data_IF_637029540373
#
_entry.id   IF_637029540373
#
_cell.length_a   1.000
_cell.length_b   1.000
_cell.length_c   1.000
_cell.angle_alpha   90.00
_cell.angle_beta   90.00
_cell.angle_gamma   90.00
#
_symmetry.space_group_name_H-M   'P 1'
#
loop_
_entity.id
_entity.type
_entity.pdbx_description
1 polymer ?
#
# COMPACT_ATOMS: atom_id res chain seq x y z
N UNK A 1 35.48 -8.17 15.18
CA UNK A 1 34.88 -8.62 14.27
C UNK A 1 34.68 -7.70 13.13
N UNK A 2 35.61 -8.15 11.95
CA UNK A 2 36.04 -7.54 11.41
C UNK A 2 34.62 -7.02 9.91
N UNK A 3 35.08 -5.85 9.79
CA UNK A 3 34.03 -5.36 8.25
C UNK A 3 33.67 -6.43 7.11
N UNK A 4 34.11 -7.77 6.97
CA UNK A 4 34.66 -8.13 5.95
C UNK A 4 32.97 -8.61 4.97
N UNK A 5 31.84 -8.57 5.38
CA UNK A 5 30.90 -9.29 4.87
C UNK A 5 30.03 -8.84 4.18
N UNK A 6 29.80 -7.63 4.26
CA UNK A 6 28.60 -6.78 3.91
C UNK A 6 28.54 -6.63 2.75
N UNK A 7 28.53 -7.87 1.85
CA UNK A 7 28.05 -7.65 0.37
C UNK A 7 27.05 -6.41 -0.01
N UNK A 8 26.95 -5.76 -1.05
CA UNK A 8 26.32 -4.91 -1.95
C UNK A 8 25.15 -5.05 -1.56
N UNK A 9 24.02 -4.41 -0.64
CA UNK A 9 23.01 -4.49 -0.21
C UNK A 9 22.07 -4.36 -2.24
N UNK A 10 21.31 -5.53 -1.91
CA UNK A 10 20.75 -5.46 -3.44
C UNK A 10 19.29 -4.95 -2.95
N UNK A 11 19.08 -4.21 -4.43
CA UNK A 11 18.23 -3.32 -4.49
C UNK A 11 16.08 -4.58 -4.11
N UNK A 12 15.96 -3.88 -2.92
CA UNK A 12 14.11 -4.42 -2.56
C UNK A 12 13.55 -3.72 -3.68
N UNK A 13 12.44 -4.25 -4.06
CA UNK A 13 11.45 -3.87 -4.78
C UNK A 13 9.78 -4.78 -4.13
N UNK A 14 8.83 -3.66 -3.99
CA UNK A 14 7.48 -4.33 -3.65
C UNK A 14 6.79 -3.93 -4.67
N UNK A 15 6.22 -4.94 -5.65
CA UNK A 15 5.20 -4.90 -6.54
C UNK A 15 3.56 -5.07 -6.31
N UNK A 16 2.74 -4.17 -6.52
CA UNK A 16 1.49 -4.70 -6.42
C UNK A 16 0.43 -4.18 -7.66
N UNK A 17 -0.37 -5.27 -8.24
CA UNK A 17 -1.44 -5.81 -8.94
C UNK A 17 -2.42 -4.90 -8.82
N UNK A 18 -3.18 -4.77 -9.68
CA UNK A 18 -4.34 -3.86 -9.59
C UNK A 18 -5.51 -5.69 -9.25
N UNK A 19 -6.55 -5.08 -8.33
CA UNK A 19 -7.38 -6.15 -7.77
C UNK A 19 -8.53 -6.04 -7.75
N UNK A 20 -8.81 -4.16 -7.54
CA UNK A 20 -10.38 -3.64 -6.89
C UNK A 20 -10.15 -4.32 -5.29
N UNK A 21 -11.22 -4.61 -4.76
CA UNK A 21 -11.79 -4.44 -3.27
C UNK A 21 -10.32 -5.87 -3.24
N UNK A 22 -10.44 -7.00 -3.62
CA UNK A 22 -9.15 -7.87 -3.41
C UNK A 22 -8.15 -7.51 -3.07
N UNK A 23 -7.22 -6.30 -3.80
CA UNK A 23 -5.92 -5.36 -3.46
C UNK A 23 -5.85 -5.37 -2.09
N UNK A 24 -6.89 -5.41 -0.90
CA UNK A 24 -6.51 -5.65 0.17
C UNK A 24 -6.18 -6.60 0.97
N UNK A 25 -5.82 -8.14 0.05
CA UNK A 25 -5.58 -8.75 0.84
C UNK A 25 -3.98 -9.12 0.32
N UNK A 26 -3.48 -8.30 -0.49
CA UNK A 26 -1.63 -8.37 -0.64
C UNK A 26 -1.80 -7.26 0.14
N UNK A 27 -2.49 -5.92 1.15
CA UNK A 27 -2.03 -5.30 2.00
C UNK A 27 -1.83 -6.31 3.29
N UNK A 28 -2.72 -6.71 3.44
CA UNK A 28 -3.15 -8.18 4.68
C UNK A 28 -1.51 -9.10 4.46
N UNK A 29 -1.37 -9.41 3.35
CA UNK A 29 -0.25 -10.31 3.24
C UNK A 29 1.19 -9.90 3.55
N UNK A 30 1.29 -8.62 2.97
CA UNK A 30 2.00 -7.47 3.54
C UNK A 30 2.67 -7.09 4.62
N UNK A 31 1.40 -6.79 5.99
CA UNK A 31 1.46 -6.48 6.83
C UNK A 31 2.38 -7.83 7.69
N UNK A 32 1.78 -8.92 6.81
CA UNK A 32 2.25 -9.90 8.22
C UNK A 32 3.78 -10.13 7.71
N UNK A 33 4.18 -10.27 6.37
CA UNK A 33 5.52 -10.12 5.96
C UNK A 33 6.71 -9.10 6.80
N UNK A 34 5.99 -7.94 6.83
CA UNK A 34 6.47 -6.92 7.63
C UNK A 34 6.57 -7.27 9.24
N UNK A 35 5.61 -7.72 9.48
CA UNK A 35 5.56 -8.20 11.31
C UNK A 35 6.80 -9.28 11.17
N UNK A 36 6.59 -10.31 10.11
CA UNK A 36 8.16 -11.09 9.99
C UNK A 36 9.39 -10.92 10.29
N UNK A 37 9.80 -9.41 9.25
CA UNK A 37 10.15 -8.59 9.02
C UNK A 37 11.20 -8.42 10.69
N UNK A 38 9.83 -7.28 11.30
CA UNK A 38 10.28 -6.89 11.83
C UNK A 38 10.38 -7.72 13.38
N UNK A 39 10.21 -8.64 13.76
CA UNK A 39 10.12 -9.77 14.51
C UNK A 39 11.74 -10.33 14.44
N UNK A 40 12.37 -10.49 13.37
CA UNK A 40 13.60 -10.71 13.14
C UNK A 40 14.91 -9.70 13.73
N UNK A 41 14.32 -8.23 14.04
CA UNK A 41 15.49 -7.30 13.53
C UNK A 41 15.14 -7.22 15.21
N UNK A 42 16.56 -6.56 15.26
CA UNK A 42 17.20 -6.44 16.94
C UNK A 42 16.51 -5.04 17.23
N UNK A 43 16.53 -3.93 16.15
CA UNK A 43 15.53 -3.02 16.32
C UNK A 43 14.20 -2.85 17.13
N UNK A 44 14.11 -1.96 18.13
CA UNK A 44 12.91 -1.89 18.81
C UNK A 44 11.63 -1.01 18.01
N UNK A 45 12.78 0.08 17.18
CA UNK A 45 11.34 0.39 16.19
C UNK A 45 10.91 -0.40 14.75
N UNK A 46 9.39 -0.37 14.97
CA UNK A 46 8.88 -0.53 13.93
C UNK A 46 9.55 -0.09 12.77
N UNK A 47 9.42 -1.50 11.47
CA UNK A 47 10.21 -0.62 10.33
C UNK A 47 8.60 -1.03 9.76
N UNK A 48 8.65 0.31 8.19
CA UNK A 48 7.40 0.52 7.69
C UNK A 48 8.00 -0.09 6.76
N UNK A 49 6.80 -0.26 5.57
CA UNK A 49 7.22 -0.50 4.32
C UNK A 49 8.00 0.35 3.56
N UNK A 50 7.89 1.48 3.28
CA UNK A 50 9.06 2.83 2.76
C UNK A 50 10.02 3.40 3.57
N UNK A 51 10.26 2.41 4.42
CA UNK A 51 11.71 2.28 5.28
C UNK A 51 12.95 1.08 4.86
N UNK A 52 11.56 0.09 4.45
CA UNK A 52 12.27 -1.25 3.92
C UNK A 52 12.22 -1.19 2.70
N UNK A 53 11.50 -1.40 1.79
CA UNK A 53 11.57 -1.45 0.17
C UNK A 53 11.84 0.12 -0.88
N UNK A 54 13.34 -0.30 -1.50
CA UNK A 54 13.86 1.24 -2.25
C UNK A 54 12.74 1.30 -3.29
N UNK A 55 12.10 0.64 -3.87
CA UNK A 55 11.28 0.70 -4.78
C UNK A 55 9.75 0.25 -4.41
N UNK A 56 8.63 1.06 -4.53
CA UNK A 56 7.27 0.57 -4.26
C UNK A 56 6.37 0.87 -5.35
N UNK A 57 6.12 -0.21 -6.47
CA UNK A 57 5.16 0.23 -7.76
C UNK A 57 3.92 -0.97 -7.77
N UNK A 58 3.04 -0.59 -8.23
CA UNK A 58 1.72 -0.70 -8.66
C UNK A 58 1.05 -0.42 -9.71
N UNK A 59 -0.07 -1.38 -10.20
CA UNK A 59 -0.63 -0.93 -11.29
C UNK A 59 -2.33 -0.70 -10.75
N UNK A 60 -3.13 0.12 -11.47
CA UNK A 60 -4.70 -0.10 -11.34
C UNK A 60 -4.99 0.53 -9.41
N UNK A 61 -5.59 -0.15 -8.91
CA UNK A 61 -5.62 -0.15 -7.26
C UNK A 61 -4.47 -0.45 -6.74
N UNK A 62 -4.01 -1.41 -6.80
CA UNK A 62 -2.12 -1.66 -6.68
C UNK A 62 -1.23 -0.09 -6.72
N UNK A 63 -1.03 0.36 -7.97
CA UNK A 63 -0.77 1.99 -7.68
C UNK A 63 -1.08 2.88 -6.92
N UNK A 64 -2.73 2.83 -6.33
CA UNK A 64 -2.74 3.67 -4.63
C UNK A 64 -2.58 2.82 -3.86
N UNK A 65 -2.49 1.61 -3.57
CA UNK A 65 -1.19 0.74 -2.26
C UNK A 65 -0.14 1.71 -2.33
N UNK A 66 0.72 1.54 -3.54
CA UNK A 66 2.22 1.87 -3.92
C UNK A 66 1.87 3.50 -3.82
N UNK A 67 1.22 4.54 -3.93
CA UNK A 67 1.07 5.56 -3.51
C UNK A 67 0.89 5.67 -1.83
N UNK A 68 0.07 5.36 -1.29
CA UNK A 68 -0.29 5.09 0.20
C UNK A 68 1.09 4.41 0.98
N UNK A 69 1.62 3.69 0.40
CA UNK A 69 2.36 3.14 1.25
C UNK A 69 4.39 3.91 1.21
N UNK A 70 4.61 4.25 0.06
CA UNK A 70 5.35 4.98 -0.54
C UNK A 70 5.20 6.28 -0.94
N UNK A 71 4.58 6.83 -1.40
CA UNK A 71 4.65 8.42 -1.84
C UNK A 71 4.03 9.33 -0.18
N UNK A 72 3.11 8.52 0.63
CA UNK A 72 2.82 9.37 1.37
C UNK A 72 3.16 8.23 2.55
N UNK A 73 3.87 7.60 2.52
CA UNK A 73 4.55 6.93 3.71
C UNK A 73 3.60 6.91 4.76
N UNK A 74 2.40 6.01 4.12
CA UNK A 74 1.61 5.88 5.33
C UNK A 74 1.63 4.44 6.05
N UNK A 75 1.84 4.15 7.58
CA UNK A 75 1.95 3.03 7.94
C UNK A 75 1.15 2.02 7.05
N UNK A 76 1.60 0.59 7.59
CA UNK A 76 0.54 -0.46 6.90
C UNK A 76 -0.83 -0.24 7.27
N UNK A 77 -0.56 -0.31 8.24
CA UNK A 77 -1.95 -0.73 9.51
C UNK A 77 -3.11 0.40 8.95
N UNK A 78 -2.79 2.09 8.59
CA UNK A 78 -3.54 2.85 8.37
C UNK A 78 -3.82 2.73 6.77
N UNK A 79 -2.84 2.25 5.87
CA UNK A 79 -3.20 1.64 4.52
C UNK A 79 -3.99 0.96 4.11
N UNK A 80 -4.45 0.15 5.06
CA UNK A 80 -5.30 -1.02 5.37
C UNK A 80 -6.80 -0.87 5.52
N UNK A 81 -6.69 0.36 6.95
CA UNK A 81 -7.85 1.07 6.71
C UNK A 81 -8.46 1.89 5.74
N UNK A 82 -7.46 2.66 5.72
CA UNK A 82 -7.89 3.67 4.33
C UNK A 82 -8.41 2.70 2.99
N UNK A 83 -7.49 1.87 2.61
CA UNK A 83 -8.34 1.32 1.08
C UNK A 83 -9.01 0.63 1.48
N UNK A 84 -9.69 0.02 2.78
CA UNK A 84 -10.88 -0.42 3.02
C UNK A 84 -12.08 0.69 2.70
N UNK A 85 -12.11 1.73 2.86
CA UNK A 85 -12.60 2.27 3.58
C UNK A 85 -13.03 3.24 2.26
N UNK A 86 -11.82 3.25 1.04
CA UNK A 86 -11.80 4.00 -0.02
C UNK A 86 -12.89 2.70 -1.12
N UNK A 87 -12.24 1.34 -1.00
CA UNK A 87 -13.20 0.39 -1.51
C UNK A 87 -14.52 0.56 -1.47
N UNK A 88 -15.24 0.87 0.05
CA UNK A 88 -16.48 0.96 0.42
C UNK A 88 -17.07 1.66 -0.66
N UNK A 89 -16.68 3.17 -0.27
CA UNK A 89 -17.24 4.40 -0.80
C UNK A 89 -17.34 4.31 -2.03
N UNK A 90 -16.79 3.45 -2.96
CA UNK A 90 -16.56 3.15 -4.60
C UNK A 90 -17.19 2.32 -5.10
N UNK A 91 -17.77 1.13 -4.07
CA UNK A 91 -18.55 -0.06 -4.77
C UNK A 91 -19.67 0.64 -3.69
N UNK A 92 -19.93 1.00 -3.09
CA UNK A 92 -21.20 0.93 -2.52
C UNK A 92 -22.39 1.33 -3.91
N UNK A 93 -22.07 2.40 -4.33
CA UNK A 93 -22.93 3.09 -5.40
C UNK A 93 -22.59 2.25 -7.00
N UNK A 94 -23.25 1.09 -6.80
CA UNK A 94 -23.05 0.50 -8.32
C UNK A 94 -23.82 1.36 -9.09
N UNK A 95 -23.00 1.31 -10.27
CA UNK A 95 -23.96 2.34 -11.55
C UNK A 95 -25.10 1.29 -12.05
N UNK A 96 -26.19 1.99 -11.99
CA UNK A 96 -26.91 1.05 -12.95
C UNK A 96 -27.12 0.44 -14.01
N UNK A 97 -26.77 1.94 -15.45
CA UNK A 97 -26.19 1.84 -16.81
C UNK A 97 -24.49 1.86 -16.95
N UNK A 98 -24.06 1.27 -18.10
CA UNK A 98 -22.91 1.16 -18.50
C UNK A 98 -21.65 0.21 -18.14
N UNK A 99 -20.78 0.30 -19.21
CA UNK A 99 -19.81 -1.20 -18.78
C UNK A 99 -19.07 -1.12 -17.87
N UNK A 100 -18.73 0.04 -17.21
CA UNK A 100 -17.65 0.32 -15.61
C UNK A 100 -18.91 0.26 -14.43
N UNK A 101 -17.83 -0.70 -13.50
CA UNK A 101 -18.86 -0.96 -12.30
C UNK A 101 -19.43 0.09 -11.40
N UNK A 102 -18.20 1.31 -11.49
CA UNK A 102 -17.98 2.29 -10.81
C UNK A 102 -18.10 4.09 -11.34
N UNK A 103 -18.30 4.95 -10.98
CA UNK A 103 -17.97 6.13 -10.89
C UNK A 103 -17.16 6.36 -11.07
N UNK A 104 -15.98 7.38 -11.82
CA UNK A 104 -14.55 7.64 -11.69
C UNK A 104 -14.61 8.78 -10.47
N UNK A 105 -15.73 9.83 -10.61
CA UNK A 105 -15.35 10.81 -9.73
C UNK A 105 -15.51 10.40 -8.35
N UNK A 106 -16.09 9.37 -8.06
CA UNK A 106 -15.78 9.13 -7.10
C UNK A 106 -14.46 8.58 -6.37
N UNK A 107 -13.66 7.57 -7.31
CA UNK A 107 -12.28 7.38 -7.16
C UNK A 107 -11.32 8.77 -6.70
N UNK A 108 -11.46 9.78 -7.63
CA UNK A 108 -10.87 10.99 -7.85
C UNK A 108 -11.29 11.84 -6.75
N UNK A 109 -12.38 11.78 -6.37
CA UNK A 109 -13.09 12.58 -4.92
C UNK A 109 -11.97 11.64 -3.44
N UNK A 110 -12.30 10.21 -3.35
CA UNK A 110 -11.42 9.16 -2.53
C UNK A 110 -10.28 9.86 -2.47
N UNK A 111 -9.35 9.89 -3.29
CA UNK A 111 -7.82 10.07 -3.76
C UNK A 111 -7.55 11.67 -3.22
N UNK A 112 -8.13 12.37 -3.48
CA UNK A 112 -7.92 13.77 -3.28
C UNK A 112 -8.25 14.20 -1.70
N UNK A 113 -9.33 13.38 -1.32
CA UNK A 113 -9.85 13.18 0.33
C UNK A 113 -8.29 12.56 0.79
N UNK A 114 -7.97 11.37 0.51
CA UNK A 114 -6.79 10.86 0.99
C UNK A 114 -5.06 11.63 1.31
N UNK A 115 -5.47 12.36 0.19
CA UNK A 115 -3.83 13.22 0.15
C UNK A 115 -4.17 14.44 0.87
N UNK A 116 -5.42 15.02 0.87
CA UNK A 116 -5.99 16.13 1.80
C UNK A 116 -5.68 15.98 3.15
N UNK A 117 -5.84 15.06 3.59
CA UNK A 117 -6.04 15.15 5.17
C UNK A 117 -4.29 14.49 5.79
N UNK A 118 -3.20 14.84 4.50
CA UNK A 118 -2.17 14.06 5.26
C UNK A 118 -1.06 15.27 4.61
N UNK A 119 -1.40 16.32 4.20
CA UNK A 119 -0.42 17.86 4.25
C UNK A 119 -1.12 18.49 4.80
#
# INVERSE_FOLDING_TARGET
>A
MTEKERGEKGLNILCFDGGGTRGLSSLVVLRELMRRINSKREDSKLLEPYEHFDVIAGTGTGGISACMLGRLRMPIENSIEEYAKMMENIFSEKKMNGPALYKGTNLQQALKGMIRRRN
#
